data_IF_326372398365
#
_entry.id   IF_326372398365
#
_cell.length_a   1.000
_cell.length_b   1.000
_cell.length_c   1.000
_cell.angle_alpha   90.00
_cell.angle_beta   90.00
_cell.angle_gamma   90.00
#
_symmetry.space_group_name_H-M   'P 1'
#
loop_
_entity.id
_entity.type
_entity.pdbx_description
1 polymer ?
#
# COMPACT_ATOMS: atom_id res chain seq x y z
N UNK A 1 2.98 -6.24 19.17
CA UNK A 1 3.46 -4.88 19.32
C UNK A 1 4.87 -4.79 18.63
N UNK A 2 5.05 -4.06 17.29
CA UNK A 2 6.08 -3.31 16.63
C UNK A 2 6.81 -2.16 17.36
N UNK A 3 8.08 -2.49 17.76
CA UNK A 3 8.74 -1.61 18.56
C UNK A 3 9.81 -0.88 17.93
N UNK A 4 9.72 -0.69 16.44
CA UNK A 4 10.55 0.47 15.36
C UNK A 4 9.34 1.48 16.04
N UNK A 5 10.74 2.63 15.71
CA UNK A 5 10.37 3.67 15.98
C UNK A 5 11.23 4.60 14.87
N UNK A 6 10.80 5.36 13.90
CA UNK A 6 11.08 6.23 12.80
C UNK A 6 12.47 6.91 13.44
N UNK A 7 13.57 7.03 13.39
CA UNK A 7 15.17 7.28 13.31
C UNK A 7 14.77 9.40 13.92
N UNK A 8 14.82 10.08 14.75
CA UNK A 8 14.53 11.21 15.00
C UNK A 8 15.77 12.33 14.58
N UNK A 9 16.67 11.82 13.94
CA UNK A 9 17.89 12.28 12.76
C UNK A 9 17.16 12.30 11.38
N UNK A 10 16.02 11.47 10.91
CA UNK A 10 15.68 12.00 9.51
C UNK A 10 14.41 12.82 9.73
N UNK A 11 14.81 13.89 8.89
CA UNK A 11 13.96 15.10 8.92
C UNK A 11 12.52 14.47 8.27
N UNK A 12 11.64 15.34 9.05
CA UNK A 12 10.09 15.12 8.82
C UNK A 12 9.71 16.82 8.52
N UNK A 13 8.43 16.75 7.58
CA UNK A 13 8.55 16.13 6.46
C UNK A 13 9.80 16.36 5.62
N UNK A 14 9.92 14.83 5.00
CA UNK A 14 10.97 14.86 3.66
C UNK A 14 10.65 14.85 2.59
N UNK A 15 11.07 15.56 1.24
CA UNK A 15 10.36 15.12 -0.10
C UNK A 15 11.60 14.13 -0.43
N UNK A 16 10.76 12.99 -0.86
CA UNK A 16 11.48 11.35 -1.05
C UNK A 16 11.75 11.59 -2.49
N UNK A 17 10.81 12.25 -3.33
CA UNK A 17 11.03 12.13 -4.85
C UNK A 17 10.70 13.28 -5.55
N UNK A 18 11.09 13.79 -6.65
CA UNK A 18 10.18 14.76 -7.52
C UNK A 18 10.57 14.25 -8.58
N UNK A 19 9.65 14.37 -10.11
CA UNK A 19 9.28 13.88 -11.18
C UNK A 19 8.42 14.65 -12.42
N UNK A 20 8.72 14.73 -13.44
CA UNK A 20 7.53 15.66 -14.07
C UNK A 20 6.85 13.62 -15.22
N UNK A 21 5.91 14.58 -15.26
CA UNK A 21 4.78 13.02 -16.22
C UNK A 21 3.77 13.92 -17.07
N UNK A 22 3.74 14.04 -18.30
CA UNK A 22 2.55 14.46 -19.12
C UNK A 22 1.03 14.20 -18.59
N UNK A 23 0.57 14.96 -18.74
CA UNK A 23 -0.74 15.10 -18.54
C UNK A 23 -1.80 14.65 -19.05
N UNK A 24 -2.77 13.95 -18.84
CA UNK A 24 -4.75 13.71 -20.13
C UNK A 24 -3.85 15.09 -21.03
N UNK A 25 -4.37 15.82 -20.82
CA UNK A 25 -3.96 17.48 -22.06
C UNK A 25 -2.78 17.12 -22.76
N UNK A 26 -1.96 16.98 -22.59
CA UNK A 26 -0.60 16.87 -22.62
C UNK A 26 0.68 17.64 -22.13
N UNK A 27 -0.29 18.58 -21.03
CA UNK A 27 0.65 19.84 -20.29
C UNK A 27 1.61 18.27 -19.81
N UNK A 28 2.55 19.23 -19.62
CA UNK A 28 3.95 18.68 -18.81
C UNK A 28 3.76 19.21 -17.03
N UNK A 29 3.73 18.44 -16.19
CA UNK A 29 3.69 18.65 -15.01
C UNK A 29 4.32 18.27 -13.89
N UNK A 30 4.98 19.30 -13.08
CA UNK A 30 6.25 18.93 -11.98
C UNK A 30 5.12 17.74 -10.79
N UNK A 31 5.43 16.64 -10.14
CA UNK A 31 5.22 16.15 -8.93
C UNK A 31 6.24 16.07 -7.81
N UNK A 32 5.83 15.69 -6.74
CA UNK A 32 6.39 15.60 -5.55
C UNK A 32 6.28 14.66 -5.17
N UNK A 33 7.00 13.38 -4.18
CA UNK A 33 6.34 12.71 -2.92
C UNK A 33 7.01 13.22 -1.76
N UNK A 34 6.34 12.90 -0.96
CA UNK A 34 6.58 13.30 0.62
C UNK A 34 5.87 13.09 1.65
N UNK A 35 6.29 12.96 2.74
CA UNK A 35 5.66 12.37 3.95
C UNK A 35 4.56 13.17 4.06
N UNK A 36 2.85 12.59 4.58
CA UNK A 36 2.16 13.01 5.10
C UNK A 36 2.20 14.10 6.06
N UNK A 37 2.16 15.16 5.87
CA UNK A 37 2.26 16.00 7.09
C UNK A 37 0.63 16.22 7.85
N UNK A 38 0.58 17.09 8.83
CA UNK A 38 -0.71 16.82 9.93
C UNK A 38 -1.88 17.45 8.80
N UNK A 39 -1.80 18.67 7.82
CA UNK A 39 -2.51 19.04 6.82
C UNK A 39 -3.05 17.79 6.12
N UNK A 40 -2.75 16.86 5.80
CA UNK A 40 -2.74 16.13 4.78
C UNK A 40 -3.27 14.72 5.15
N UNK A 41 -3.61 14.51 6.48
CA UNK A 41 -3.88 12.88 7.10
C UNK A 41 -5.57 13.18 6.83
N UNK A 42 -6.39 14.12 6.98
CA UNK A 42 -7.49 13.63 7.29
C UNK A 42 -7.79 13.51 5.21
N UNK A 43 -7.42 13.87 4.74
CA UNK A 43 -7.16 13.96 3.45
C UNK A 43 -6.89 12.74 2.66
N UNK A 44 -6.08 11.88 3.13
CA UNK A 44 -5.09 11.18 3.10
C UNK A 44 -6.46 9.92 3.64
N UNK A 45 -6.67 9.25 4.59
CA UNK A 45 -7.75 8.80 5.41
C UNK A 45 -8.63 8.89 4.27
N UNK A 46 -9.31 10.00 4.31
CA UNK A 46 -10.76 10.05 3.32
C UNK A 46 -10.80 9.19 2.08
N UNK A 47 -9.83 9.62 1.71
CA UNK A 47 -9.46 8.96 0.01
C UNK A 47 -9.16 7.44 0.08
N UNK A 48 -8.84 7.08 0.94
CA UNK A 48 -7.70 5.69 1.38
C UNK A 48 -9.56 4.87 1.79
N UNK A 49 -10.70 5.66 2.25
CA UNK A 49 -12.38 4.69 2.16
C UNK A 49 -12.75 5.06 0.61
N UNK A 50 -13.02 6.36 0.47
CA UNK A 50 -13.72 6.92 -0.50
C UNK A 50 -13.37 6.33 -2.20
N UNK A 51 -11.61 6.23 -2.14
CA UNK A 51 -11.19 5.87 -3.94
C UNK A 51 -10.47 4.46 -3.31
N UNK A 52 -9.99 4.02 -2.55
CA UNK A 52 -8.80 2.88 -2.71
C UNK A 52 -9.79 1.65 -2.01
N UNK A 53 -10.45 1.56 -1.16
CA UNK A 53 -11.59 0.50 -0.92
C UNK A 53 -12.23 0.33 -1.95
N UNK A 54 -12.69 1.00 -2.65
CA UNK A 54 -13.61 1.31 -3.72
C UNK A 54 -13.37 0.37 -4.73
N UNK A 55 -12.24 0.52 -5.23
CA UNK A 55 -11.21 0.02 -6.47
C UNK A 55 -10.14 -0.89 -5.96
N UNK A 56 -9.93 -1.12 -4.56
CA UNK A 56 -9.08 -2.37 -4.29
C UNK A 56 -9.68 -3.82 -4.75
N UNK A 57 -8.95 -4.46 -4.86
CA UNK A 57 -9.99 -5.80 -5.96
C UNK A 57 -10.50 -6.93 -4.55
N UNK A 58 -9.76 -7.01 -3.55
CA UNK A 58 -10.26 -7.77 -2.67
C UNK A 58 -11.66 -6.87 -1.74
N UNK A 59 -11.33 -5.65 -1.34
CA UNK A 59 -12.32 -5.11 -1.03
C UNK A 59 -13.85 -4.89 -2.21
N UNK A 60 -13.46 -4.79 -2.89
CA UNK A 60 -14.65 -5.01 -4.23
C UNK A 60 -15.26 -5.73 -4.18
N UNK A 61 -14.18 -7.00 -3.99
CA UNK A 61 -14.93 -8.62 -5.01
C UNK A 61 -15.28 -9.26 -3.61
N UNK A 62 -15.33 -8.58 -2.48
CA UNK A 62 -15.67 -9.13 -0.75
C UNK A 62 -16.86 -8.25 -0.54
N UNK A 63 -16.98 -6.79 -1.16
CA UNK A 63 -18.47 -6.64 -0.81
C UNK A 63 -18.28 -5.36 0.37
N UNK A 64 -16.75 -4.88 0.68
CA UNK A 64 -16.57 -4.49 1.84
C UNK A 64 -16.89 -3.27 2.44
N UNK A 65 -17.21 -2.70 1.65
CA UNK A 65 -18.11 -1.44 1.46
C UNK A 65 -19.41 -0.78 2.44
N UNK A 66 -19.99 -2.44 2.15
CA UNK A 66 -21.47 -2.95 2.37
C UNK A 66 -21.08 -3.19 4.07
N UNK A 67 -20.53 -3.20 4.86
CA UNK A 67 -19.60 -3.76 6.04
C UNK A 67 -19.24 -2.82 6.90
N UNK A 68 -19.92 -1.59 7.16
CA UNK A 68 -19.59 -0.53 8.04
C UNK A 68 -18.48 -0.55 9.33
N UNK A 69 -18.23 -1.66 9.79
CA UNK A 69 -17.56 -2.54 10.84
C UNK A 69 -16.80 -2.66 10.03
N UNK A 70 -16.36 -2.85 8.85
CA UNK A 70 -15.03 -3.16 8.34
C UNK A 70 -14.03 -1.94 8.08
N UNK A 71 -15.27 -1.09 7.30
CA UNK A 71 -14.48 0.45 6.73
C UNK A 71 -13.88 1.13 7.87
N UNK A 72 -14.60 1.10 9.56
CA UNK A 72 -14.26 1.58 10.37
C UNK A 72 -12.94 0.83 11.26
N UNK A 73 -12.67 -0.49 10.86
CA UNK A 73 -11.72 -1.04 11.61
C UNK A 73 -10.24 -0.74 10.58
N UNK A 74 -10.80 -0.68 9.41
CA UNK A 74 -9.61 -0.48 8.42
C UNK A 74 -9.21 0.50 8.79
N UNK A 75 -9.96 2.03 8.40
CA UNK A 75 -9.62 3.44 9.14
C UNK A 75 -8.92 3.32 10.47
N UNK A 76 -9.37 2.88 11.69
CA UNK A 76 -8.74 2.87 12.91
C UNK A 76 -7.34 1.88 12.89
N UNK A 77 -6.94 0.82 11.94
CA UNK A 77 -5.75 0.20 11.14
C UNK A 77 -5.11 1.28 10.76
N UNK A 78 -5.23 1.79 9.82
CA UNK A 78 -4.66 2.72 9.03
C UNK A 78 -3.99 4.45 9.85
N UNK A 79 -4.94 4.82 10.59
CA UNK A 79 -5.01 5.95 11.36
C UNK A 79 -3.15 5.40 12.81
N UNK A 80 -4.14 4.35 12.89
CA UNK A 80 -2.40 3.83 13.69
C UNK A 80 -1.26 3.42 12.90
N UNK A 81 -1.20 3.08 12.08
CA UNK A 81 -0.34 3.35 11.18
C UNK A 81 0.41 4.48 10.37
N UNK A 82 -0.13 5.58 10.70
CA UNK A 82 0.22 7.06 10.62
C UNK A 82 1.17 7.33 11.51
N UNK A 83 0.74 6.80 12.78
CA UNK A 83 2.19 7.33 13.85
C UNK A 83 3.42 6.41 13.71
N UNK A 84 3.54 5.78 12.73
CA UNK A 84 4.76 5.43 12.06
C UNK A 84 5.86 6.51 11.30
N UNK A 85 4.98 7.65 10.96
CA UNK A 85 4.90 8.68 10.14
C UNK A 85 5.89 7.97 8.44
N UNK A 86 4.87 6.88 8.14
CA UNK A 86 6.15 6.34 7.08
C UNK A 86 5.10 6.83 5.66
N UNK A 87 3.63 7.27 6.29
CA UNK A 87 3.23 7.06 4.73
C UNK A 87 3.49 8.15 3.86
N UNK A 88 2.92 7.93 2.58
CA UNK A 88 3.32 9.16 1.43
C UNK A 88 2.37 9.67 1.03
N UNK A 89 2.32 10.79 0.37
CA UNK A 89 1.45 11.31 -0.18
C UNK A 89 2.22 11.99 -1.96
N UNK A 90 1.63 11.83 -2.84
CA UNK A 90 2.21 12.42 -3.95
C UNK A 90 1.33 13.76 -4.36
N UNK A 91 1.61 15.32 -4.89
CA UNK A 91 1.80 16.16 -4.99
C UNK A 91 1.85 16.93 -6.17
N UNK A 92 1.07 17.69 -6.56
CA UNK A 92 1.82 18.51 -7.77
C UNK A 92 0.98 19.78 -7.29
N UNK A 93 1.31 20.98 -8.10
CA UNK A 93 0.90 22.22 -8.30
C UNK A 93 -0.39 22.75 -9.64
N UNK A 94 -1.58 23.45 -9.60
CA UNK A 94 -2.38 24.15 -10.57
C UNK A 94 -2.06 25.11 -11.35
N UNK A 95 -2.54 25.34 -12.38
CA UNK A 95 -2.64 26.65 -13.43
C UNK A 95 -1.73 28.08 -12.42
N UNK A 96 -2.27 27.86 -11.20
CA UNK A 96 -2.41 29.18 -10.05
C UNK A 96 -1.12 28.78 -9.17
N UNK A 97 -0.47 27.66 -9.20
CA UNK A 97 0.90 27.35 -8.42
C UNK A 97 -0.24 26.82 -6.79
N UNK A 98 -1.11 26.67 -7.06
CA UNK A 98 -1.70 25.87 -5.61
C UNK A 98 -1.77 24.47 -5.92
N UNK A 99 -0.75 23.77 -4.90
CA UNK A 99 -0.82 22.75 -4.26
C UNK A 99 -2.35 21.97 -4.08
N UNK A 100 -1.61 20.56 -5.19
CA UNK A 100 -3.31 19.67 -5.47
C UNK A 100 -2.49 18.20 -5.04
N UNK A 101 -3.71 17.05 -4.25
CA UNK A 101 -3.43 16.00 -3.80
C UNK A 101 -3.56 15.13 -5.04
N UNK A 102 -2.26 14.50 -4.68
CA UNK A 102 -2.67 13.38 -6.61
C UNK A 102 -2.69 12.13 -6.07
N UNK A 103 -2.57 11.12 -4.75
CA UNK A 103 -2.21 10.10 -4.42
C UNK A 103 -1.45 9.81 -3.31
N UNK A 104 -1.48 8.69 -2.38
CA UNK A 104 -0.85 8.14 -1.53
C UNK A 104 -0.68 6.57 -1.21
N UNK A 105 0.29 6.74 -0.38
CA UNK A 105 0.89 5.12 -0.05
C UNK A 105 0.41 4.68 1.23
N UNK A 106 -0.29 4.48 1.78
CA UNK A 106 -0.50 4.17 3.07
C UNK A 106 0.85 2.48 4.15
N UNK A 107 1.52 2.90 4.49
CA UNK A 107 3.09 2.01 5.08
C UNK A 107 2.84 2.03 6.56
N UNK A 108 3.59 0.94 6.81
CA UNK A 108 4.23 0.11 7.70
C UNK A 108 4.84 -0.71 8.41
N UNK A 109 5.65 -0.58 9.20
CA UNK A 109 7.13 -1.41 9.29
C UNK A 109 6.34 -3.15 9.88
N UNK A 110 6.96 -4.26 9.38
CA UNK A 110 6.54 -5.66 9.81
C UNK A 110 7.94 -5.97 10.36
N UNK A 111 7.71 -6.52 11.80
CA UNK A 111 9.25 -6.83 12.49
C UNK A 111 9.05 -8.55 12.41
N UNK A 112 10.33 -9.11 12.49
CA UNK A 112 10.24 -10.28 13.09
C UNK A 112 10.22 -10.73 14.39
N UNK A 113 9.15 -11.36 14.30
CA UNK A 113 8.63 -12.10 15.71
C UNK A 113 7.32 -11.23 16.26
N UNK A 114 7.13 -10.18 15.18
CA UNK A 114 5.86 -9.60 16.01
C UNK A 114 5.02 -10.47 15.22
N UNK A 115 3.78 -10.98 16.71
CA UNK A 115 2.46 -11.12 16.59
C UNK A 115 2.19 -10.26 15.04
N UNK A 116 1.65 -10.57 13.87
CA UNK A 116 1.09 -10.03 13.06
C UNK A 116 -0.29 -8.99 13.29
N UNK A 117 -1.22 -8.30 12.51
CA UNK A 117 -2.56 -8.15 13.07
C UNK A 117 -3.06 -9.50 13.16
N UNK A 118 -3.54 -9.76 15.00
CA UNK A 118 -4.15 -10.71 15.12
C UNK A 118 -6.10 -9.95 14.97
N UNK A 119 -6.50 -10.35 13.75
CA UNK A 119 -7.31 -9.57 13.35
C UNK A 119 -8.73 -10.66 14.45
N UNK A 120 -8.69 -9.86 15.58
CA UNK A 120 -9.78 -9.65 16.23
C UNK A 120 -10.95 -8.60 16.28
N UNK A 121 -12.36 -9.66 15.35
CA UNK A 121 -13.22 -8.39 14.65
C UNK A 121 -14.40 -9.42 14.57
N UNK A 122 -15.39 -8.34 14.30
CA UNK A 122 -16.46 -9.25 14.02
C UNK A 122 -16.98 -8.99 12.65
N UNK A 123 -16.39 -8.43 12.16
CA UNK A 123 -16.51 -7.98 10.59
C UNK A 123 -15.99 -9.27 10.17
N UNK A 124 -16.86 -9.71 8.81
CA UNK A 124 -16.37 -10.78 7.82
C UNK A 124 -15.50 -10.39 7.12
N UNK A 125 -15.77 -9.41 6.14
CA UNK A 125 -15.54 -8.68 5.57
C UNK A 125 -14.09 -8.48 5.68
N UNK A 126 -13.77 -8.15 7.02
CA UNK A 126 -12.77 -7.45 7.82
C UNK A 126 -11.59 -8.74 7.67
N UNK A 127 -12.09 -9.54 8.37
CA UNK A 127 -11.80 -11.28 8.13
C UNK A 127 -10.78 -11.53 7.11
N UNK A 128 -11.66 -11.93 6.22
CA UNK A 128 -11.50 -12.62 5.19
C UNK A 128 -10.45 -12.24 4.03
N UNK A 129 -10.54 -10.34 4.33
CA UNK A 129 -9.72 -9.65 3.42
C UNK A 129 -8.36 -9.85 3.85
N UNK A 130 -8.10 -9.82 5.40
CA UNK A 130 -6.74 -9.71 6.16
C UNK A 130 -6.18 -10.63 6.43
N UNK A 131 -7.28 -12.07 6.53
CA UNK A 131 -6.79 -13.45 6.37
C UNK A 131 -6.03 -13.97 5.37
N UNK A 132 -6.63 -13.20 4.11
CA UNK A 132 -5.66 -13.75 2.56
C UNK A 132 -4.45 -13.19 2.77
N UNK A 133 -4.69 -12.09 2.74
CA UNK A 133 -3.58 -11.20 2.79
C UNK A 133 -2.04 -11.68 3.84
N UNK A 134 -2.88 -11.62 4.75
CA UNK A 134 -1.93 -12.43 5.96
C UNK A 134 -1.64 -13.72 5.67
N UNK A 135 -2.23 -14.74 4.97
CA UNK A 135 -1.66 -16.08 4.58
C UNK A 135 -0.48 -15.65 3.10
N UNK A 136 -0.89 -14.83 2.52
CA UNK A 136 0.00 -15.25 0.94
C UNK A 136 0.87 -14.23 1.74
N UNK A 137 1.45 -13.42 2.28
CA UNK A 137 2.57 -12.74 3.18
C UNK A 137 3.47 -12.96 3.82
N UNK A 138 2.82 -14.78 4.60
CA UNK A 138 3.27 -15.74 5.31
C UNK A 138 3.70 -16.87 5.00
N UNK A 139 3.22 -17.00 3.51
CA UNK A 139 3.68 -18.43 2.79
C UNK A 139 4.76 -18.58 2.37
N UNK A 140 5.61 -17.42 2.56
CA UNK A 140 7.51 -17.30 2.96
C UNK A 140 8.04 -16.71 3.94
N UNK A 141 8.59 -16.89 4.09
CA UNK A 141 9.50 -16.09 5.46
C UNK A 141 10.25 -15.35 5.00
N UNK A 142 9.69 -13.79 4.25
CA UNK A 142 10.41 -12.42 3.92
C UNK A 142 11.45 -12.37 5.00
N UNK A 143 11.51 -12.37 6.05
CA UNK A 143 12.59 -12.17 7.09
C UNK A 143 13.79 -13.40 6.72
N UNK A 144 13.53 -14.28 6.55
CA UNK A 144 14.42 -15.44 6.40
C UNK A 144 15.00 -15.61 4.85
N UNK A 145 14.22 -14.95 4.05
CA UNK A 145 15.10 -14.91 2.73
C UNK A 145 15.71 -13.43 2.78
N UNK A 146 15.24 -12.42 3.17
CA UNK A 146 16.01 -11.09 2.32
C UNK A 146 17.22 -10.91 3.77
N UNK A 147 17.44 -11.58 4.67
CA UNK A 147 17.81 -11.49 5.55
C UNK A 147 18.14 -10.22 6.47
N UNK A 148 16.16 -10.14 7.14
CA UNK A 148 16.32 -8.66 7.48
C UNK A 148 15.48 -9.17 8.91
N UNK A 149 15.32 -7.99 9.88
CA UNK A 149 14.96 -8.38 10.94
C UNK A 149 13.32 -7.42 11.06
N UNK A 150 13.70 -6.64 10.08
CA UNK A 150 12.14 -5.75 9.50
C UNK A 150 12.03 -5.10 7.88
N UNK A 151 10.95 -5.07 7.90
CA UNK A 151 10.73 -4.58 6.48
C UNK A 151 9.35 -3.56 6.48
N UNK A 152 10.02 -2.09 5.43
CA UNK A 152 8.40 -1.98 4.93
C UNK A 152 7.62 -2.86 3.95
N UNK A 153 6.00 -2.28 4.60
CA UNK A 153 4.79 -2.74 4.16
C UNK A 153 3.92 -1.73 3.76
N UNK A 154 3.08 -2.73 2.69
CA UNK A 154 1.50 -1.23 2.96
C UNK A 154 0.31 -1.65 2.61
N UNK A 155 -0.35 -1.21 3.24
CA UNK A 155 -2.18 -1.22 3.38
C UNK A 155 -2.84 -0.36 2.32
N UNK A 156 -2.07 0.19 1.26
CA UNK A 156 -3.39 0.48 0.41
C UNK A 156 -2.26 1.99 -0.47
N UNK A 157 -2.74 1.42 -1.42
CA UNK A 157 -2.13 3.05 -2.61
C UNK A 157 -2.50 2.97 -3.43
N UNK A 158 -3.06 4.36 -2.94
CA UNK A 158 -4.30 5.10 -4.50
C UNK A 158 -3.59 6.46 -5.20
N UNK A 159 -4.26 6.21 -6.46
CA UNK A 159 -4.16 7.59 -7.29
C UNK A 159 -5.55 8.12 -7.33
N UNK A 160 -5.88 9.45 -7.15
CA UNK A 160 -7.27 10.26 -7.86
C UNK A 160 -7.51 9.93 -8.92
N UNK A 161 -8.91 9.73 -9.25
CA UNK A 161 -8.89 9.18 -10.74
C UNK A 161 -8.47 10.42 -12.07
N UNK A 162 -8.49 11.54 -11.79
CA UNK A 162 -7.84 12.40 -12.77
C UNK A 162 -6.31 12.19 -13.11
N UNK A 163 -5.49 11.47 -12.21
CA UNK A 163 -4.29 11.71 -12.61
C UNK A 163 -3.92 10.03 -12.61
N UNK A 164 -4.74 8.87 -13.15
CA UNK A 164 -4.48 7.76 -13.33
C UNK A 164 -4.08 7.58 -14.80
N UNK A 165 -3.20 6.52 -14.72
CA UNK A 165 -2.50 6.81 -15.99
C UNK A 165 -1.28 6.95 -16.60
N UNK A 166 -1.02 7.95 -15.71
CA UNK A 166 0.36 9.11 -15.62
C UNK A 166 1.84 8.56 -15.05
N UNK A 167 1.36 7.24 -14.41
CA UNK A 167 2.58 6.07 -13.66
C UNK A 167 2.92 6.94 -12.17
N UNK A 168 2.27 7.48 -11.77
CA UNK A 168 1.86 7.83 -10.59
C UNK A 168 1.92 7.11 -9.23
N UNK A 169 1.36 5.96 -9.49
CA UNK A 169 1.74 4.72 -8.48
C UNK A 169 3.12 4.48 -8.46
N UNK A 170 3.38 4.04 -9.97
CA UNK A 170 4.99 3.80 -9.99
C UNK A 170 5.84 4.59 -9.30
N UNK A 171 6.01 6.07 -9.03
CA UNK A 171 6.39 6.72 -8.58
C UNK A 171 6.37 6.71 -6.93
N UNK A 172 5.17 6.43 -6.61
CA UNK A 172 5.06 6.28 -4.95
C UNK A 172 5.63 5.06 -4.64
N UNK A 173 5.66 3.95 -5.43
CA UNK A 173 6.56 2.52 -4.89
C UNK A 173 7.61 2.78 -5.02
N UNK A 174 8.23 3.62 -6.37
CA UNK A 174 9.92 4.00 -6.05
C UNK A 174 10.58 5.28 -4.75
N UNK A 175 9.65 5.79 -4.53
CA UNK A 175 9.59 6.53 -3.35
C UNK A 175 10.08 5.97 -2.24
N UNK A 176 9.82 4.69 -1.99
CA UNK A 176 9.94 3.88 -0.67
C UNK A 176 11.10 3.71 -0.94
N UNK A 177 12.54 3.65 -1.57
CA UNK A 177 13.62 2.91 -1.33
C UNK A 177 14.48 4.93 -0.59
N UNK A 178 13.81 5.63 -1.26
CA UNK A 178 14.62 7.05 -0.60
C UNK A 178 13.99 6.59 0.81
N UNK A 179 12.96 6.76 0.78
CA UNK A 179 12.34 6.59 2.57
C UNK A 179 13.22 5.28 3.30
N UNK A 180 13.57 3.92 3.04
CA UNK A 180 13.91 3.34 3.82
C UNK A 180 15.20 3.15 3.92
N UNK A 181 16.06 3.93 2.91
CA UNK A 181 17.58 4.18 3.30
C UNK A 181 17.11 5.14 4.37
N UNK A 182 16.88 6.41 4.06
CA UNK A 182 17.15 7.67 5.25
C UNK A 182 17.01 6.47 6.31
N UNK A 183 15.56 6.35 6.29
CA UNK A 183 15.47 4.97 7.96
C UNK A 183 16.21 3.97 8.56
N UNK A 184 16.73 3.66 8.06
CA UNK A 184 17.91 2.41 8.14
C UNK A 184 17.12 0.81 7.58
N UNK A 185 15.93 0.97 6.80
CA UNK A 185 14.96 -0.18 6.34
C UNK A 185 15.81 -0.60 5.03
N UNK A 186 15.79 -2.13 5.03
CA UNK A 186 16.67 -2.95 3.94
C UNK A 186 15.70 -3.27 3.15
N UNK A 187 14.44 -3.05 3.21
CA UNK A 187 14.10 -4.31 2.34
C UNK A 187 12.30 -3.63 2.49
N UNK A 188 11.69 -3.67 1.33
CA UNK A 188 10.31 -3.33 1.23
C UNK A 188 9.71 -4.77 0.93
N UNK A 189 8.55 -5.43 1.27
CA UNK A 189 7.80 -6.60 1.06
C UNK A 189 6.09 -5.95 1.01
N UNK A 190 4.86 -6.58 0.03
CA UNK A 190 3.74 -6.34 0.02
C UNK A 190 3.18 -7.11 -0.74
N UNK A 191 1.80 -7.15 -0.44
CA UNK A 191 1.02 -8.19 -1.27
C UNK A 191 0.52 -7.04 -2.32
N UNK A 192 0.43 -6.89 -3.68
CA UNK A 192 -0.22 -6.98 -4.53
C UNK A 192 -1.28 -7.60 -5.22
N UNK A 193 -2.46 -7.38 -4.90
CA UNK A 193 -3.97 -7.83 -5.06
C UNK A 193 -4.05 -8.00 -6.66
N UNK A 194 -4.14 -7.37 -7.18
CA UNK A 194 -4.57 -6.95 -8.68
C UNK A 194 -3.50 -6.91 -9.63
N UNK A 195 -3.63 -7.16 -11.18
CA UNK A 195 -2.74 -7.12 -12.48
C UNK A 195 -2.61 -5.71 -12.34
N UNK A 196 -2.79 -4.80 -12.49
CA UNK A 196 -3.01 -3.40 -12.40
C UNK A 196 -1.06 -3.35 -11.41
N UNK A 197 -1.79 -3.91 -10.12
CA UNK A 197 -0.86 -2.64 -9.03
C UNK A 197 0.50 -3.62 -8.62
N UNK A 198 0.45 -5.29 -9.22
CA UNK A 198 1.64 -6.14 -10.16
C UNK A 198 2.35 -5.86 -10.93
N UNK A 199 1.73 -5.05 -12.07
CA UNK A 199 2.59 -4.51 -12.88
C UNK A 199 2.84 -3.09 -12.85
N UNK A 200 2.50 -2.26 -11.91
CA UNK A 200 2.85 -1.02 -11.49
C UNK A 200 4.32 -1.24 -10.50
N UNK A 201 4.28 -2.41 -9.80
CA UNK A 201 5.39 -2.34 -8.60
C UNK A 201 6.77 -3.28 -9.12
N UNK A 202 6.10 -4.38 -10.54
CA UNK A 202 7.36 -4.77 -11.05
C UNK A 202 7.80 -3.30 -11.96
N UNK A 203 7.08 -2.55 -12.70
CA UNK A 203 7.91 -1.05 -13.57
C UNK A 203 8.54 -0.33 -11.73
N UNK A 204 8.06 -0.70 -10.84
CA UNK A 204 9.08 0.26 -9.86
C UNK A 204 10.33 -0.66 -9.41
N UNK A 205 10.73 -1.82 -10.05
CA UNK A 205 11.16 -2.71 -9.70
C UNK A 205 11.10 -4.06 -8.59
N UNK A 206 10.10 -4.25 -8.62
CA UNK A 206 9.61 -5.23 -7.52
C UNK A 206 9.84 -6.17 -8.03
N UNK A 207 10.40 -7.24 -7.24
CA UNK A 207 10.34 -8.84 -7.42
C UNK A 207 9.08 -9.92 -7.07
N UNK A 208 9.11 -10.97 -7.99
CA UNK A 208 7.63 -11.45 -7.52
C UNK A 208 8.61 -12.82 -6.07
N UNK A 209 7.65 -12.82 -5.12
CA UNK A 209 8.61 -13.67 -4.02
C UNK A 209 7.38 -14.87 -3.97
N UNK A 210 6.27 -14.09 -3.95
CA UNK A 210 4.73 -15.89 -3.91
C UNK A 210 3.63 -15.09 -4.75
N UNK A 211 3.51 -16.28 -5.57
CA UNK A 211 2.44 -15.92 -6.01
C UNK A 211 1.28 -17.27 -6.11
N UNK A 212 0.01 -16.85 -5.67
CA UNK A 212 -1.12 -17.49 -5.27
C UNK A 212 -2.32 -17.39 -5.87
N UNK A 213 -2.92 -18.50 -6.79
CA UNK A 213 -4.14 -17.81 -7.59
C UNK A 213 -5.28 -17.51 -6.64
N UNK A 214 -6.33 -16.86 -7.16
CA UNK A 214 -7.66 -16.87 -6.27
C UNK A 214 -8.82 -18.52 -5.99
N UNK A 215 -8.37 -18.90 -7.59
CA UNK A 215 -9.08 -19.95 -7.14
C UNK A 215 -8.90 -21.51 -6.39
N UNK A 216 -6.73 -20.88 -6.01
CA UNK A 216 -6.37 -22.24 -4.99
C UNK A 216 -7.04 -21.90 -3.55
N UNK A 217 -7.08 -20.32 -3.22
CA UNK A 217 -7.62 -20.05 -2.37
C UNK A 217 -9.09 -20.13 -1.86
N UNK A 218 -9.93 -20.29 -2.65
CA UNK A 218 -10.98 -20.62 -2.53
C UNK A 218 -10.84 -22.21 -2.11
N UNK A 219 -10.27 -22.72 -2.70
CA UNK A 219 -10.28 -24.43 -2.89
C UNK A 219 -9.40 -24.93 -1.22
N UNK A 220 -8.57 -23.98 -0.66
CA UNK A 220 -8.19 -24.23 0.25
C UNK A 220 -8.69 -23.60 1.47
N UNK A 221 -9.70 -22.63 1.60
CA UNK A 221 -10.65 -22.46 1.99
C UNK A 221 -11.94 -21.63 1.55
N UNK A 222 -13.13 -22.20 1.43
CA UNK A 222 -13.70 -21.55 0.86
C UNK A 222 -14.16 -20.33 1.13
N UNK A 223 -13.82 -19.99 2.44
CA UNK A 223 -14.32 -18.60 3.05
C UNK A 223 -13.61 -17.37 2.26
N UNK A 224 -12.68 -18.19 1.89
CA UNK A 224 -11.81 -16.98 0.52
C UNK A 224 -11.76 -16.92 -0.91
N UNK A 225 -13.24 -16.84 -0.90
CA UNK A 225 -13.87 -16.77 -2.47
C UNK A 225 -13.90 -15.46 -2.73
N UNK A 226 -13.47 -15.02 -3.92
CA UNK A 226 -13.90 -13.50 -4.15
C UNK A 226 -14.51 -13.55 -5.59
N UNK A 227 -15.85 -13.96 -5.37
CA UNK A 227 -16.62 -14.26 -6.52
C UNK A 227 -16.27 -12.96 -7.72
N UNK A 228 -16.04 -13.44 -8.80
CA UNK A 228 -15.89 -12.56 -10.43
C UNK A 228 -14.55 -11.96 -10.28
N UNK A 229 -13.43 -11.86 -9.17
CA UNK A 229 -12.10 -11.34 -9.02
C UNK A 229 -11.60 -12.40 -10.79
N UNK A 230 -11.62 -13.17 -10.72
CA UNK A 230 -10.80 -13.88 -11.86
C UNK A 230 -11.09 -13.07 -13.47
N UNK A 231 -12.28 -12.17 -13.29
CA UNK A 231 -12.37 -11.13 -14.92
C UNK A 231 -10.99 -10.07 -14.70
N UNK A 232 -11.03 -10.03 -13.40
CA UNK A 232 -10.01 -8.87 -13.24
C UNK A 232 -8.69 -9.25 -13.33
N UNK A 233 -8.49 -9.74 -12.45
CA UNK A 233 -6.93 -10.73 -12.20
C UNK A 233 -6.73 -12.28 -11.49
N UNK A 234 -5.54 -12.88 -12.13
CA UNK A 234 -5.67 -14.11 -11.79
C UNK A 234 -5.25 -14.71 -10.51
N UNK A 235 -4.31 -13.53 -9.59
CA UNK A 235 -3.68 -14.20 -8.74
C UNK A 235 -3.20 -12.76 -7.56
N UNK A 236 -2.93 -13.80 -6.16
CA UNK A 236 -2.39 -12.74 -5.47
C UNK A 236 -0.80 -12.80 -5.54
N UNK A 237 0.10 -11.21 -5.27
CA UNK A 237 1.50 -11.44 -5.42
C UNK A 237 1.98 -10.67 -4.50
N UNK A 238 2.47 -11.73 -3.38
CA UNK A 238 3.96 -11.31 -2.22
C UNK A 238 5.13 -11.10 -2.96
N UNK A 239 5.14 -9.44 -3.27
CA UNK A 239 6.85 -8.66 -4.17
C UNK A 239 7.78 -8.18 -3.12
N UNK A 240 8.99 -7.72 -3.63
CA UNK A 240 9.76 -7.52 -2.52
C UNK A 240 10.94 -6.74 -3.22
N UNK A 241 11.53 -5.74 -2.67
CA UNK A 241 13.08 -5.22 -3.02
C UNK A 241 13.82 -5.20 -1.78
N UNK A 242 14.92 -5.99 -1.81
CA UNK A 242 16.09 -5.26 -1.52
C UNK A 242 16.69 -4.50 -1.58
N UNK A 243 17.06 -3.67 -0.69
CA UNK A 243 17.86 -2.20 -0.99
C UNK A 243 19.25 -2.58 -0.65
N UNK A 244 19.89 -2.14 -1.29
CA UNK A 244 21.71 -2.42 -1.24
C UNK A 244 21.99 -1.40 -0.22
#
# INVERSE_FOLDING_TARGET
MVNWKRPDSVPFPSVWRRFEKKGNDGSIKNYWIQDVVPEYVDTFLDNMETVFLKDESLCKYSKFLDDPEAVKQFRDFWINGMKDKLALICLTTDENGRERFVGGNMLVISEKGSKGLEVQSNSKAFKKVMSVVGYVANAKDVFKELNVEEYLTAYGLYVMPEFRGQGIGTELLKARRELCLAVGIKATATVFTSIVSQRTARSAGFQEFVAIDYDDLEKMNPEWSFPGITTLTKSLKNMYIKFK
#
